data_IF_684861847839
#
_entry.id   IF_684861847839
#
_cell.length_a   1.000
_cell.length_b   1.000
_cell.length_c   1.000
_cell.angle_alpha   90.00
_cell.angle_beta   90.00
_cell.angle_gamma   90.00
#
_symmetry.space_group_name_H-M   'P 1'
#
loop_
_entity.id
_entity.type
_entity.pdbx_description
1 polymer ?
#
# COMPACT_ATOMS: atom_id res chain seq x y z
N UNK A 1 16.16 1.25 -6.95
CA UNK A 1 14.82 0.90 -6.67
C UNK A 1 13.91 2.02 -6.98
N UNK A 2 12.53 1.67 -7.20
CA UNK A 2 11.37 2.72 -6.70
C UNK A 2 10.46 2.85 -5.93
N UNK A 3 9.83 3.47 -4.67
CA UNK A 3 9.29 3.07 -3.88
C UNK A 3 7.79 3.20 -4.57
N UNK A 4 6.83 2.38 -4.51
CA UNK A 4 5.25 2.52 -4.63
C UNK A 4 4.51 2.42 -3.67
N UNK A 5 2.95 2.56 -3.25
CA UNK A 5 2.34 2.31 -2.22
C UNK A 5 0.81 2.10 -3.52
N UNK A 6 0.79 0.57 -2.57
CA UNK A 6 -0.38 -0.68 -2.87
C UNK A 6 -1.29 0.49 -1.98
N UNK A 7 -2.54 0.36 -2.42
CA UNK A 7 -3.99 1.03 -1.59
C UNK A 7 -4.82 -0.17 -1.62
N UNK A 8 -5.06 -0.99 -1.37
CA UNK A 8 -6.59 -1.90 -1.44
C UNK A 8 -7.61 -1.40 -1.00
N UNK A 9 -8.63 -1.30 -1.42
CA UNK A 9 -9.95 -0.87 -0.72
C UNK A 9 -10.94 -1.96 -0.61
N UNK A 10 -11.37 -2.22 0.68
CA UNK A 10 -12.29 -3.08 0.87
C UNK A 10 -13.52 -2.45 0.97
N UNK A 11 -14.72 -3.38 1.17
CA UNK A 11 -16.28 -3.30 1.69
C UNK A 11 -16.17 -2.12 3.05
N UNK A 12 -17.18 -1.38 3.19
CA UNK A 12 -17.26 0.06 4.10
C UNK A 12 -16.85 1.11 3.88
N UNK A 13 -15.77 0.56 2.46
CA UNK A 13 -14.63 2.43 3.05
C UNK A 13 -13.08 2.20 3.35
N UNK A 14 -13.24 1.00 4.02
CA UNK A 14 -12.00 0.53 4.62
C UNK A 14 -11.19 0.71 3.48
N UNK A 15 -10.03 1.66 3.79
CA UNK A 15 -8.25 1.53 3.01
C UNK A 15 -7.88 1.23 4.00
N UNK A 16 -6.39 0.43 3.18
CA UNK A 16 -5.15 0.05 3.55
C UNK A 16 -4.15 0.40 2.70
N UNK A 17 -3.08 0.76 3.16
CA UNK A 17 -1.86 1.34 2.23
C UNK A 17 -0.52 -0.02 2.70
N UNK A 18 0.59 -0.05 1.96
CA UNK A 18 1.48 -0.99 1.65
C UNK A 18 2.22 0.07 0.51
N UNK A 19 3.33 0.15 1.07
CA UNK A 19 4.77 0.94 0.81
C UNK A 19 5.13 -0.46 0.08
N UNK A 20 5.98 -1.03 -1.21
CA UNK A 20 6.79 -2.09 -1.87
C UNK A 20 7.81 -1.05 -2.43
N UNK A 21 8.87 -1.96 -3.00
CA UNK A 21 10.41 -1.27 -3.76
C UNK A 21 10.22 -2.51 -5.12
N UNK A 22 10.24 -1.70 -6.17
CA UNK A 22 10.13 -2.21 -7.40
C UNK A 22 10.75 -1.53 -8.50
N UNK A 23 10.64 -2.26 -9.88
CA UNK A 23 11.36 -1.69 -11.15
C UNK A 23 10.25 -0.52 -11.65
N UNK A 24 8.97 -1.25 -12.21
CA UNK A 24 7.87 -0.10 -12.97
C UNK A 24 6.76 -0.81 -11.75
N UNK A 25 5.45 0.27 -12.11
CA UNK A 25 4.41 0.00 -11.56
C UNK A 25 3.56 -1.49 -12.02
N UNK A 26 3.93 -1.67 -12.84
CA UNK A 26 3.50 -3.01 -13.85
C UNK A 26 4.23 -4.22 -13.45
N UNK A 27 5.22 -4.26 -12.60
CA UNK A 27 5.74 -5.30 -11.91
C UNK A 27 5.18 -5.84 -10.49
N UNK A 28 4.83 -4.33 -9.70
CA UNK A 28 3.53 -3.92 -8.63
C UNK A 28 2.67 -4.68 -8.66
N UNK A 29 1.65 -4.04 -10.14
CA UNK A 29 0.29 -4.95 -10.20
C UNK A 29 0.32 -6.40 -10.80
N UNK A 30 1.58 -7.19 -11.21
CA UNK A 30 1.78 -8.51 -11.39
C UNK A 30 2.08 -9.34 -9.91
N UNK A 31 2.22 -8.84 -9.19
CA UNK A 31 2.35 -8.91 -7.59
C UNK A 31 1.06 -8.84 -6.75
N UNK A 32 0.33 -8.09 -7.05
CA UNK A 32 -0.81 -7.78 -6.39
C UNK A 32 -1.93 -8.80 -6.51
N UNK A 33 -1.61 -9.20 -8.13
CA UNK A 33 -2.35 -9.78 -8.84
C UNK A 33 -2.36 -11.55 -8.62
N UNK A 34 -1.37 -11.50 -8.39
CA UNK A 34 -0.64 -13.28 -7.92
C UNK A 34 -1.01 -13.48 -7.00
N UNK A 35 -0.89 -12.87 -5.54
CA UNK A 35 -1.10 -12.83 -4.68
C UNK A 35 -3.33 -13.36 -4.47
N UNK A 36 -3.32 -14.54 -3.79
CA UNK A 36 -4.91 -14.70 -3.18
C UNK A 36 -5.04 -14.40 -1.79
N UNK A 37 -4.29 -14.07 -0.97
CA UNK A 37 -4.39 -13.88 0.22
C UNK A 37 -3.55 -12.53 0.68
N UNK A 38 -4.06 -11.50 1.19
CA UNK A 38 -2.98 -9.98 1.33
C UNK A 38 -2.44 -9.88 2.49
N UNK A 39 -1.18 -10.01 2.53
CA UNK A 39 -0.66 -9.81 3.88
C UNK A 39 0.34 -8.65 4.17
N UNK A 40 -0.06 -7.90 4.74
CA UNK A 40 1.23 -6.73 5.09
C UNK A 40 1.18 -6.31 6.91
N UNK A 41 2.31 -6.03 7.07
CA UNK A 41 2.21 -4.64 8.22
C UNK A 41 1.60 -3.32 8.21
N UNK A 42 0.61 -2.60 9.03
CA UNK A 42 0.30 -1.63 8.43
C UNK A 42 1.61 -0.77 9.55
N UNK A 43 1.53 0.76 9.85
CA UNK A 43 2.46 1.94 10.63
C UNK A 43 2.62 1.59 11.92
N UNK A 44 1.14 1.11 11.98
CA UNK A 44 1.20 1.27 13.63
C UNK A 44 1.60 -0.19 14.33
N UNK A 45 1.84 -1.26 13.20
CA UNK A 45 2.85 -2.82 13.79
C UNK A 45 1.34 -3.69 13.86
N UNK A 46 0.05 -3.53 12.88
CA UNK A 46 -0.48 -4.50 13.01
C UNK A 46 -0.41 -5.11 11.76
N UNK A 47 -0.75 -6.86 12.01
CA UNK A 47 -1.07 -7.56 10.93
C UNK A 47 -2.23 -7.80 10.36
N UNK A 48 -2.20 -7.04 9.04
CA UNK A 48 -3.51 -7.37 8.19
C UNK A 48 -3.74 -8.44 7.34
N UNK A 49 -4.57 -8.98 7.43
CA UNK A 49 -4.61 -10.50 6.23
C UNK A 49 -6.36 -10.07 6.03
N UNK A 50 -6.54 -10.48 4.46
CA UNK A 50 -7.43 -10.76 3.82
C UNK A 50 -7.28 -11.31 2.75
N UNK A 51 -8.64 -11.70 1.82
CA UNK A 51 -8.54 -12.57 0.92
C UNK A 51 -9.05 -11.15 0.01
N UNK A 52 -8.28 -12.19 -1.24
CA UNK A 52 -8.56 -10.69 -2.80
C UNK A 52 -9.71 -10.81 -2.58
N UNK A 53 -10.44 -12.21 -2.58
CA UNK A 53 -12.57 -11.48 -3.06
C UNK A 53 -13.04 -10.13 -2.50
N UNK A 54 -12.52 -10.01 -1.11
CA UNK A 54 -12.76 -8.83 -0.96
C UNK A 54 -12.56 -7.47 -0.76
N UNK A 55 -11.68 -7.11 -1.75
CA UNK A 55 -10.99 -6.55 -2.27
C UNK A 55 -11.78 -5.44 -3.68
N UNK A 56 -12.31 -4.72 -3.13
CA UNK A 56 -13.26 -3.80 -4.54
C UNK A 56 -12.01 -3.48 -5.04
N UNK A 57 -11.12 -2.49 -5.04
CA UNK A 57 -10.11 -1.83 -6.03
C UNK A 57 -8.83 -1.68 -5.18
N UNK A 58 -7.90 -1.99 -6.29
CA UNK A 58 -6.23 -2.10 -6.12
C UNK A 58 -5.99 -0.51 -6.48
N UNK A 59 -5.40 0.33 -5.78
CA UNK A 59 -4.73 1.51 -6.61
C UNK A 59 -3.20 1.69 -6.54
N UNK A 60 -2.34 1.64 -7.34
CA UNK A 60 -0.89 2.21 -7.19
C UNK A 60 -0.40 3.31 -7.01
N UNK A 61 0.27 4.12 -6.54
CA UNK A 61 0.55 5.42 -6.38
C UNK A 61 2.07 5.42 -6.31
N UNK A 62 3.02 6.61 -6.88
CA UNK A 62 4.07 6.69 -6.42
C UNK A 62 3.96 6.99 -5.35
N UNK A 63 5.34 6.49 -4.54
CA UNK A 63 5.60 7.19 -3.18
C UNK A 63 6.36 8.45 -3.13
N UNK A 64 5.85 8.99 -2.22
CA UNK A 64 5.63 10.44 -2.17
C UNK A 64 6.43 10.90 -0.32
N UNK A 65 7.48 10.79 -0.67
CA UNK A 65 8.34 10.80 0.45
C UNK A 65 7.61 12.29 2.10
N UNK A 66 6.80 11.61 3.11
CA UNK A 66 6.31 12.85 3.73
C UNK A 66 7.33 13.83 3.85
N UNK A 67 6.63 14.95 3.84
CA UNK A 67 7.37 16.71 4.08
C UNK A 67 7.58 16.48 5.09
N UNK A 68 8.63 16.28 5.71
CA UNK A 68 8.90 16.42 7.28
C UNK A 68 8.98 18.10 7.05
N UNK A 69 7.72 18.99 7.55
CA UNK A 69 7.63 20.33 7.98
C UNK A 69 8.11 20.31 9.39
N UNK A 70 9.49 20.07 10.10
CA UNK A 70 10.18 20.80 10.94
C UNK A 70 9.83 21.57 11.36
N UNK A 71 8.76 21.88 12.37
CA UNK A 71 8.32 23.51 12.91
C UNK A 71 9.52 23.86 14.00
N UNK A 72 10.32 23.99 13.60
CA UNK A 72 11.48 25.14 13.96
C UNK A 72 10.67 26.13 14.37
N UNK A 73 10.45 26.60 15.38
CA UNK A 73 10.17 28.24 15.49
C UNK A 73 8.86 27.80 16.65
N UNK A 74 9.20 28.50 18.16
CA UNK A 74 9.82 29.11 18.54
C UNK A 74 10.22 29.05 20.20
#
# INVERSE_FOLDING_TARGET
MKKFVIQYTLEEGLTVERTVEAESREDVASIALSEQIVQFEDVFGELNLFNKDDIKLVKIKDYIEPVNTSRRGG
#
